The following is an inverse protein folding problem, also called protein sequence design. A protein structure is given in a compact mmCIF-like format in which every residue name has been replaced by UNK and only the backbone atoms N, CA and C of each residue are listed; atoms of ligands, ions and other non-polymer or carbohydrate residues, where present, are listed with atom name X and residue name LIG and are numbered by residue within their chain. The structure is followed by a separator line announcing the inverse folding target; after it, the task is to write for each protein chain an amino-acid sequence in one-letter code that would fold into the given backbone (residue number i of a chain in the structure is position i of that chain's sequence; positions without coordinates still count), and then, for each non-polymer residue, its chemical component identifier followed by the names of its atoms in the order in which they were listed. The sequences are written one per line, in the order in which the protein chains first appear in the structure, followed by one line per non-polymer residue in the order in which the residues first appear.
data_IF_557651946443
#
_entry.id   IF_557651946443
#
_cell.length_a   1.000
_cell.length_b   1.000
_cell.length_c   1.000
_cell.angle_alpha   90.00
_cell.angle_beta   90.00
_cell.angle_gamma   90.00
#
_symmetry.space_group_name_H-M   'P 1'
#
loop_
_entity.id
_entity.type
_entity.pdbx_description
1 polymer ?
#
# COMPACT_ATOMS: atom_id res chain seq x y z
N UNK A 1 -4.18 -2.29 7.44
CA UNK A 1 -6.00 -2.01 8.28
C UNK A 1 -4.85 -0.66 9.24
N UNK A 2 -5.79 -0.19 9.52
CA UNK A 2 -5.90 1.17 10.37
C UNK A 2 -5.56 0.61 11.81
N UNK A 3 -4.18 0.75 12.59
CA UNK A 3 -3.95 0.63 13.96
C UNK A 3 -4.06 2.03 14.73
N UNK A 4 -4.26 2.82 14.45
CA UNK A 4 -4.74 4.36 14.53
C UNK A 4 -5.69 4.47 15.75
N UNK A 5 -6.42 5.64 15.88
CA UNK A 5 -7.36 6.10 16.46
C UNK A 5 -8.68 6.36 15.77
N UNK A 6 -8.26 6.63 14.50
CA UNK A 6 -9.91 6.93 13.43
C UNK A 6 -10.49 5.84 13.55
N UNK A 7 -11.67 6.07 13.38
CA UNK A 7 -12.68 5.29 12.66
C UNK A 7 -13.69 5.35 11.63
N UNK A 8 -13.62 4.19 10.59
CA UNK A 8 -14.48 4.35 9.62
C UNK A 8 -13.35 4.47 8.40
N UNK A 9 -12.15 3.99 8.61
CA UNK A 9 -11.36 4.61 7.61
C UNK A 9 -10.74 3.22 7.40
N UNK A 10 -10.18 3.74 5.95
CA UNK A 10 -9.14 2.13 5.30
C UNK A 10 -8.01 2.56 4.21
N UNK A 11 -6.89 1.82 4.69
CA UNK A 11 -5.79 2.47 4.45
C UNK A 11 -5.82 1.24 2.97
N UNK A 12 -5.34 2.26 1.58
CA UNK A 12 -5.07 1.26 0.52
C UNK A 12 -3.70 1.51 0.35
N UNK A 13 -2.95 0.07 -0.23
CA UNK A 13 -1.76 0.75 -1.23
C UNK A 13 -2.07 0.08 -3.05
N UNK A 14 -1.59 0.71 -3.47
CA UNK A 14 -1.38 0.39 -5.56
C UNK A 14 -0.28 1.06 -6.00
N UNK A 15 -0.28 -0.02 -6.97
CA UNK A 15 0.94 0.21 -7.98
C UNK A 15 0.83 1.60 -8.64
N UNK A 16 1.90 2.41 -8.95
CA UNK A 16 1.93 3.70 -9.73
C UNK A 16 2.24 3.11 -10.72
N UNK A 17 0.72 3.67 -11.87
CA UNK A 17 1.05 3.23 -13.36
C UNK A 17 -0.14 2.70 -13.78
N UNK A 18 -0.11 1.50 -12.96
CA UNK A 18 -1.84 0.65 -13.30
C UNK A 18 -2.56 0.82 -12.10
N UNK A 19 -2.58 1.33 -11.05
CA UNK A 19 -3.70 2.05 -10.46
C UNK A 19 -4.06 0.59 -9.58
N UNK A 20 -2.89 -0.78 -9.47
CA UNK A 20 -4.10 -1.98 -9.29
C UNK A 20 -3.41 -2.24 -7.40
N UNK A 21 -5.01 -2.17 -6.98
CA UNK A 21 -4.36 -2.73 -5.67
C UNK A 21 -3.98 -3.76 -5.10
N UNK A 22 -2.57 -3.30 -4.01
CA UNK A 22 -1.95 -4.58 -3.70
C UNK A 22 -1.83 -4.36 -1.99
N UNK A 23 -3.19 -5.12 -1.74
CA UNK A 23 -3.18 -5.76 -0.29
C UNK A 23 -2.72 -6.88 -0.07
N UNK A 24 -2.64 -7.40 1.49
CA UNK A 24 -1.84 -8.86 2.08
C UNK A 24 -1.81 -9.13 1.35
N UNK A 25 -0.96 -10.24 0.88
CA UNK A 25 -0.83 -11.53 0.16
C UNK A 25 -0.34 -11.45 -1.54
N UNK A 26 -0.57 -9.76 -1.63
CA UNK A 26 -0.33 -9.31 -2.93
C UNK A 26 1.24 -9.90 -2.83
N UNK A 27 1.24 -9.84 -4.54
CA UNK A 27 2.66 -9.58 -5.30
C UNK A 27 3.17 -8.52 -6.28
N UNK A 28 4.18 -8.93 -6.49
CA UNK A 28 4.54 -7.48 -7.82
C UNK A 28 5.98 -8.19 -8.43
N UNK A 29 5.92 -8.66 -9.82
CA UNK A 29 7.52 -8.61 -10.27
C UNK A 29 7.77 -7.77 -10.73
N UNK A 30 9.02 -6.96 -10.87
CA UNK A 30 10.20 -6.37 -11.78
C UNK A 30 11.49 -6.87 -12.33
N UNK A 31 11.43 -6.09 -13.05
CA UNK A 31 12.92 -6.88 -13.77
C UNK A 31 14.20 -5.39 -12.98
N UNK A 32 15.16 -6.24 -13.17
CA UNK A 32 16.18 -5.37 -12.52
C UNK A 32 16.71 -4.65 -13.98
N UNK A 33 16.87 -3.57 -13.83
CA UNK A 33 17.65 -2.43 -15.11
C UNK A 33 18.62 -2.42 -15.44
N UNK A 34 19.43 -1.87 -16.06
CA UNK A 34 20.97 -2.28 -16.44
C UNK A 34 21.78 -1.63 -15.58
N UNK A 35 21.40 -0.30 -15.01
CA UNK A 35 22.20 -0.31 -13.80
C UNK A 35 21.79 -0.62 -12.58
N UNK A 36 21.58 -2.02 -12.46
CA UNK A 36 21.51 -2.93 -11.22
C UNK A 36 20.63 -2.60 -10.15
N UNK A 37 19.81 -1.54 -10.52
CA UNK A 37 18.39 -1.44 -9.51
C UNK A 37 17.32 -1.75 -10.20
N UNK A 38 16.13 -1.53 -9.22
CA UNK A 38 14.38 -2.08 -9.40
C UNK A 38 13.94 -0.93 -8.67
N UNK A 39 12.63 -0.56 -9.47
CA UNK A 39 11.99 0.30 -8.34
C UNK A 39 10.51 -0.29 -8.42
N UNK A 40 9.61 0.25 -7.25
CA UNK A 40 8.65 -0.17 -7.20
C UNK A 40 8.09 1.00 -6.48
N UNK A 41 7.36 1.77 -7.79
CA UNK A 41 6.62 2.82 -7.13
C UNK A 41 5.37 2.75 -6.47
N UNK A 42 4.75 3.15 -5.55
CA UNK A 42 3.69 2.73 -5.15
C UNK A 42 3.06 3.55 -4.15
N UNK A 43 1.62 3.81 -4.45
CA UNK A 43 0.96 4.85 -3.51
C UNK A 43 0.00 4.19 -2.53
N UNK A 44 0.22 5.33 -1.52
CA UNK A 44 -0.74 4.72 -0.15
C UNK A 44 -1.84 5.81 -0.21
N UNK A 45 -2.38 5.30 0.08
CA UNK A 45 -4.16 6.36 -0.13
C UNK A 45 -5.34 5.64 1.00
N UNK A 46 -5.77 6.68 1.94
CA UNK A 46 -6.98 6.69 2.68
C UNK A 46 -8.11 7.08 2.32
N UNK A 47 -9.30 6.00 2.31
CA UNK A 47 -10.91 6.34 2.53
C UNK A 47 -11.53 6.20 3.09
N UNK A 48 -12.81 7.19 3.45
CA UNK A 48 -13.24 6.85 4.17
C UNK A 48 -14.45 5.56 4.02
N UNK A 49 -15.08 4.39 4.22
CA UNK A 49 -15.28 2.91 3.94
C UNK A 49 -16.88 3.44 3.67
N UNK A 50 -17.91 3.91 4.40
CA UNK A 50 -19.06 3.98 4.53
C UNK A 50 -19.46 5.71 4.73
N UNK A 51 -18.83 6.51 4.51
CA UNK A 51 -18.66 8.01 5.21
C UNK A 51 -18.03 7.67 6.86
N UNK A 52 -18.59 8.82 7.24
CA UNK A 52 -18.01 9.49 8.67
C UNK A 52 -17.20 8.52 9.75
N UNK A 53 -15.68 9.39 8.79
CA UNK A 53 -14.82 9.28 9.62
C UNK A 53 -14.48 9.82 10.51
N UNK A 54 -13.81 9.32 11.53
CA UNK A 54 -13.75 10.01 12.91
C UNK A 54 -12.38 10.41 13.37
N UNK A 55 -11.91 11.97 13.87
CA UNK A 55 -10.76 12.47 13.86
C UNK A 55 -10.21 11.39 15.11
N UNK A 56 -9.03 11.30 14.31
CA UNK A 56 -8.23 10.52 15.04
C UNK A 56 -6.85 10.33 14.53
N UNK A 57 -5.97 9.36 14.54
CA UNK A 57 -4.57 9.06 14.10
C UNK A 57 -5.07 7.96 12.90
N UNK A 58 -4.50 7.92 11.94
CA UNK A 58 -4.46 6.60 11.13
C UNK A 58 -2.76 6.67 10.96
N UNK A 59 -2.90 5.31 10.93
CA UNK A 59 -1.66 4.01 11.05
C UNK A 59 -1.87 2.94 10.61
N UNK A 60 -0.58 2.57 10.04
CA UNK A 60 -0.39 1.44 9.44
C UNK A 60 1.07 0.72 9.18
N UNK A 61 1.30 -0.45 8.71
CA UNK A 61 2.79 -1.26 8.73
C UNK A 61 2.34 -2.01 7.48
N UNK A 62 3.64 -2.22 6.86
CA UNK A 62 3.36 -3.13 5.58
C UNK A 62 4.42 -3.42 5.32
N UNK A 63 4.26 -5.17 5.89
CA UNK A 63 5.49 -5.67 5.54
C UNK A 63 6.15 -6.60 3.68
N UNK A 64 7.19 -6.21 3.33
CA UNK A 64 7.47 -7.21 2.25
C UNK A 64 8.42 -7.84 2.17
N UNK A 65 8.01 -9.07 1.63
CA UNK A 65 9.67 -10.15 1.40
C UNK A 65 10.04 -9.95 -0.12
N UNK A 66 11.21 -9.07 -0.21
CA UNK A 66 12.07 -9.14 -1.70
C UNK A 66 12.32 -10.82 -1.94
N UNK A 67 12.10 -11.25 -2.83
CA UNK A 67 12.46 -12.66 -3.54
C UNK A 67 13.02 -12.70 -4.65
N UNK A 68 14.24 -13.15 -5.18
CA UNK A 68 15.34 -13.07 -6.20
C UNK A 68 15.11 -14.34 -6.81
N UNK A 69 15.22 -14.93 -8.20
CA UNK A 69 14.91 -15.95 -8.80
C UNK A 69 16.36 -15.52 -9.87
#
# INVERSE_FOLDING_TARGET
MNSGTATNVAIAMSEVGSGALKGTGSSIMRNIVADRTATLAMQASVKSMSGGATPGSVSAVVVMTLQYN
#
